data_IF_519091762885
#
_entry.id   IF_519091762885
#
_cell.length_a   1.000
_cell.length_b   1.000
_cell.length_c   1.000
_cell.angle_alpha   90.00
_cell.angle_beta   90.00
_cell.angle_gamma   90.00
#
_symmetry.space_group_name_H-M   'P 1'
#
loop_
_entity.id
_entity.type
_entity.pdbx_description
1 polymer ?
#
# COMPACT_ATOMS: atom_id res chain seq x y z
N UNK A 1 1.75 6.47 -18.71
CA UNK A 1 0.77 6.39 -17.67
C UNK A 1 -0.29 7.68 -17.04
N UNK A 2 -1.73 7.70 -16.92
CA UNK A 2 -2.21 9.29 -16.24
C UNK A 2 -2.28 9.15 -14.90
N UNK A 3 -1.89 10.14 -14.47
CA UNK A 3 -1.85 10.41 -12.27
C UNK A 3 -2.97 9.58 -12.32
N UNK A 4 -3.38 8.64 -11.56
CA UNK A 4 -4.57 7.85 -10.60
C UNK A 4 -5.12 8.80 -9.97
N UNK A 5 -6.20 8.74 -9.34
CA UNK A 5 -6.49 9.63 -8.30
C UNK A 5 -6.90 8.76 -7.15
N UNK A 6 -6.80 9.49 -5.83
CA UNK A 6 -6.85 8.54 -4.44
C UNK A 6 -7.77 8.27 -4.66
N UNK A 7 -9.08 7.90 -5.47
CA UNK A 7 -10.36 7.08 -5.13
C UNK A 7 -9.54 5.71 -5.84
N UNK A 8 -8.84 5.98 -7.01
CA UNK A 8 -8.42 4.82 -7.81
C UNK A 8 -7.37 3.83 -6.69
N UNK A 9 -6.64 4.45 -6.30
CA UNK A 9 -5.32 4.01 -5.31
C UNK A 9 -5.98 3.51 -4.04
N UNK A 10 -7.22 3.77 -3.74
CA UNK A 10 -8.05 3.35 -2.58
C UNK A 10 -8.16 2.11 -2.94
N UNK A 11 -8.97 2.05 -4.54
CA UNK A 11 -9.40 0.55 -4.82
C UNK A 11 -8.22 -0.58 -5.20
N UNK A 12 -7.20 -0.06 -5.71
CA UNK A 12 -6.15 -0.95 -5.66
C UNK A 12 -5.56 -1.21 -4.70
N UNK A 13 -5.36 -0.54 -4.01
CA UNK A 13 -5.21 -0.67 -2.48
C UNK A 13 -6.21 -1.78 -1.69
N UNK A 14 -7.11 -1.76 -1.43
CA UNK A 14 -8.09 -2.70 -0.79
C UNK A 14 -8.22 -4.07 -1.64
N UNK A 15 -7.86 -4.04 -3.21
CA UNK A 15 -8.07 -5.19 -4.21
C UNK A 15 -6.93 -6.07 -3.98
N UNK A 16 -5.46 -5.10 -3.35
CA UNK A 16 -4.15 -6.01 -3.24
C UNK A 16 -4.37 -6.61 -1.80
N UNK A 17 -4.80 -6.00 -0.98
CA UNK A 17 -4.89 -5.99 0.49
C UNK A 17 -5.89 -7.29 0.86
N UNK A 18 -7.50 -7.93 0.09
CA UNK A 18 -8.03 -8.83 -0.36
C UNK A 18 -7.11 -10.01 -0.48
N UNK A 19 -6.16 -9.52 -1.90
CA UNK A 19 -5.87 -11.01 -2.63
C UNK A 19 -4.24 -11.20 -1.33
N UNK A 20 -4.10 -10.58 -0.70
CA UNK A 20 -2.63 -10.28 0.40
C UNK A 20 -3.48 -11.61 1.52
N UNK A 21 -4.91 -11.21 1.93
CA UNK A 21 -5.26 -12.38 2.91
C UNK A 21 -5.35 -13.56 2.38
N UNK A 22 -5.88 -13.59 1.18
CA UNK A 22 -6.37 -14.74 1.07
C UNK A 22 -4.99 -15.60 0.47
N UNK A 23 -3.81 -15.11 -0.01
CA UNK A 23 -2.58 -15.71 -0.25
C UNK A 23 -1.98 -16.08 1.05
N UNK A 24 -2.17 -15.19 2.04
CA UNK A 24 -1.48 -15.45 3.28
C UNK A 24 -2.32 -16.65 4.24
N UNK A 25 -3.15 -17.18 3.58
CA UNK A 25 -4.10 -18.22 4.76
C UNK A 25 -4.05 -19.50 3.46
N UNK A 26 -3.58 -19.92 2.74
CA UNK A 26 -3.36 -20.37 1.44
C UNK A 26 -1.81 -20.97 1.72
N UNK A 27 -0.77 -19.97 1.80
CA UNK A 27 0.70 -20.34 1.82
C UNK A 27 1.27 -20.71 3.25
N UNK A 28 2.14 -21.72 3.28
CA UNK A 28 2.49 -22.55 3.82
C UNK A 28 3.78 -22.10 4.54
N UNK A 29 3.98 -20.84 4.19
CA UNK A 29 5.27 -19.81 4.88
C UNK A 29 4.99 -20.08 6.16
N UNK A 30 6.13 -19.82 7.41
CA UNK A 30 6.39 -19.47 8.39
C UNK A 30 5.58 -17.98 8.40
N UNK A 31 5.31 -17.76 9.83
CA UNK A 31 4.66 -16.62 10.25
C UNK A 31 5.90 -15.43 9.92
N UNK A 32 7.68 -15.35 10.37
CA UNK A 32 8.79 -15.15 10.09
C UNK A 32 8.65 -14.44 8.47
N UNK A 33 8.48 -15.05 7.85
CA UNK A 33 8.50 -15.23 6.54
C UNK A 33 7.39 -14.12 5.77
N UNK A 34 6.47 -14.50 6.41
CA UNK A 34 5.06 -13.75 6.00
C UNK A 34 4.77 -12.33 6.37
N UNK A 35 5.70 -12.14 7.70
CA UNK A 35 5.52 -10.69 7.96
C UNK A 35 6.84 -10.20 7.02
N UNK A 36 8.16 -10.68 6.46
CA UNK A 36 8.71 -10.04 5.88
C UNK A 36 7.92 -9.44 4.92
N UNK A 37 7.11 -10.31 3.86
CA UNK A 37 6.60 -10.13 2.50
C UNK A 37 5.40 -8.87 2.62
N UNK A 38 5.02 -9.30 3.96
CA UNK A 38 3.80 -7.98 4.07
C UNK A 38 4.38 -6.76 4.03
N UNK A 39 5.34 -6.47 4.82
CA UNK A 39 6.35 -5.15 4.70
C UNK A 39 7.06 -4.83 3.92
N UNK A 40 7.61 -5.79 3.10
CA UNK A 40 7.78 -5.22 1.74
C UNK A 40 6.29 -4.89 0.66
N UNK A 41 5.83 -5.98 0.89
CA UNK A 41 4.22 -5.60 -0.16
C UNK A 41 3.95 -4.14 0.58
N UNK A 42 3.61 -3.64 2.10
CA UNK A 42 3.74 -2.23 1.98
C UNK A 42 4.02 -1.24 1.91
N UNK A 43 5.72 -1.40 1.60
CA UNK A 43 6.76 -0.63 1.14
C UNK A 43 6.15 -0.42 -0.32
N UNK A 44 5.93 -1.12 -1.36
CA UNK A 44 5.19 -0.92 -2.47
C UNK A 44 4.03 -0.26 -2.93
N UNK A 45 3.41 -0.20 -1.76
CA UNK A 45 2.28 0.54 -1.93
C UNK A 45 2.52 1.99 -1.66
N UNK A 46 3.42 2.31 -0.38
CA UNK A 46 3.75 3.41 -0.26
C UNK A 46 3.98 4.02 -1.34
N UNK A 47 5.09 3.05 -2.21
CA UNK A 47 5.95 3.91 -3.58
C UNK A 47 4.87 4.78 -4.63
N UNK A 48 3.54 3.05 -4.30
CA UNK A 48 2.13 3.75 -5.29
C UNK A 48 1.74 5.11 -4.98
N UNK A 49 1.58 5.08 -4.08
CA UNK A 49 1.03 6.30 -3.73
C UNK A 49 1.55 7.54 -3.84
N UNK A 50 2.86 7.55 -3.35
CA UNK A 50 4.15 8.60 -3.26
C UNK A 50 3.90 8.49 -4.86
N UNK A 51 4.27 7.89 -5.90
CA UNK A 51 4.17 7.88 -7.07
C UNK A 51 2.87 8.78 -7.66
N UNK A 52 2.50 8.84 -7.36
CA UNK A 52 0.95 9.36 -7.80
C UNK A 52 0.49 10.93 -7.23
N UNK A 53 2.13 11.18 -6.40
CA UNK A 53 1.83 12.65 -5.99
C UNK A 53 0.66 12.55 -4.13
N UNK A 54 -0.04 11.39 -3.41
CA UNK A 54 -0.68 10.92 -2.70
C UNK A 54 0.48 10.60 -0.88
N UNK A 55 -0.06 10.91 -0.15
CA UNK A 55 0.63 10.20 1.24
C UNK A 55 -0.38 8.67 1.29
N UNK A 56 0.29 7.15 1.64
CA UNK A 56 -0.62 6.50 1.57
C UNK A 56 -1.26 6.35 3.02
N UNK A 57 -0.27 7.00 4.37
CA UNK A 57 -0.83 7.13 5.48
C UNK A 57 -2.68 7.93 5.95
N UNK A 58 -2.45 9.38 5.03
CA UNK A 58 -3.35 9.92 5.13
C UNK A 58 -4.41 10.25 3.86
N UNK A 59 -3.74 9.71 3.11
CA UNK A 59 -4.39 9.88 1.91
C UNK A 59 -4.50 11.22 0.96
N UNK A 60 -4.11 12.52 1.55
CA UNK A 60 -4.14 13.51 1.09
C UNK A 60 -2.51 14.00 0.22
N UNK A 61 -2.91 14.70 -0.66
CA UNK A 61 -1.80 15.31 -2.17
C UNK A 61 -0.51 15.12 -0.80
N UNK A 62 0.47 14.88 -1.08
CA UNK A 62 2.15 15.19 -0.62
C UNK A 62 2.56 16.44 -0.37
N UNK A 63 1.79 17.61 -0.73
CA UNK A 63 2.02 19.35 -0.93
C UNK A 63 0.88 19.31 0.86
N UNK A 64 0.30 19.12 0.93
CA UNK A 64 -0.76 18.64 2.09
C UNK A 64 -0.69 17.52 3.03
N UNK A 65 0.26 17.01 3.02
CA UNK A 65 0.51 15.83 4.05
C UNK A 65 1.19 16.48 4.96
N UNK A 66 1.15 15.84 6.74
CA UNK A 66 1.67 16.08 7.97
C UNK A 66 1.77 15.02 8.88
N UNK A 67 1.97 14.03 8.09
CA UNK A 67 2.03 12.76 8.70
C UNK A 67 3.98 13.13 9.39
N UNK A 68 4.01 12.28 9.87
CA UNK A 68 5.24 12.69 11.13
C UNK A 68 6.54 11.69 10.27
N UNK A 69 5.98 10.62 9.57
CA UNK A 69 6.90 10.20 7.86
C UNK A 69 5.47 10.33 7.00
N UNK A 70 6.11 10.42 6.14
CA UNK A 70 4.77 10.57 4.77
C UNK A 70 5.35 9.05 4.30
N UNK A 71 4.36 8.12 4.83
CA UNK A 71 4.84 7.19 4.22
C UNK A 71 3.41 6.95 3.04
#
# INVERSE_FOLDING_TARGET
MGAKTIFELNRIYRDSLQNMIEWMEITSLTSDWKIGIIDAWQDDLKELFRSHGYCYGCNRELVRCRCAEPI
#
